data_IF_433873185167
#
_entry.id   IF_433873185167
#
_cell.length_a   1.000
_cell.length_b   1.000
_cell.length_c   1.000
_cell.angle_alpha   90.00
_cell.angle_beta   90.00
_cell.angle_gamma   90.00
#
_symmetry.space_group_name_H-M   'P 1'
#
loop_
_entity.id
_entity.type
_entity.pdbx_description
1 polymer ?
#
# COMPACT_ATOMS: atom_id res chain seq x y z
N UNK A 1 19.16 -27.12 20.38
CA UNK A 1 19.20 -27.82 19.20
C UNK A 1 19.38 -26.17 18.13
N UNK A 2 20.75 -26.80 17.73
CA UNK A 2 21.75 -25.29 16.99
C UNK A 2 20.70 -25.63 15.91
N UNK A 3 19.68 -24.04 15.14
CA UNK A 3 19.19 -23.91 13.96
C UNK A 3 19.91 -24.09 12.73
N UNK A 4 19.77 -25.36 12.01
CA UNK A 4 20.67 -25.22 10.72
C UNK A 4 20.94 -23.98 9.62
N UNK A 5 21.16 -22.82 9.47
CA UNK A 5 21.31 -21.87 8.45
C UNK A 5 20.62 -21.94 7.37
N UNK A 6 19.69 -21.28 7.35
CA UNK A 6 19.26 -21.65 5.49
C UNK A 6 20.41 -21.10 4.44
N UNK A 7 20.77 -21.84 3.56
CA UNK A 7 21.67 -21.35 2.56
C UNK A 7 20.95 -21.37 1.60
N UNK A 8 21.64 -20.34 0.82
CA UNK A 8 20.27 -19.88 -0.49
C UNK A 8 21.86 -20.04 -1.52
N UNK A 9 21.84 -20.52 -2.98
CA UNK A 9 22.25 -20.82 -3.97
C UNK A 9 23.09 -19.84 -4.28
N UNK A 10 21.98 -18.82 -4.92
CA UNK A 10 22.13 -17.10 -5.03
C UNK A 10 22.24 -16.24 -4.54
N UNK A 11 23.08 -15.21 -4.42
CA UNK A 11 22.72 -13.62 -3.75
C UNK A 11 20.97 -13.27 -3.84
N UNK A 12 20.86 -12.56 -2.19
CA UNK A 12 20.03 -12.06 -2.50
C UNK A 12 19.88 -10.86 -3.18
N UNK A 13 18.73 -10.13 -3.55
CA UNK A 13 18.36 -8.59 -3.93
C UNK A 13 17.95 -8.06 -3.12
N UNK A 14 16.82 -8.41 -1.99
CA UNK A 14 15.81 -7.67 -1.66
C UNK A 14 15.32 -8.72 0.40
N UNK A 15 14.77 -8.50 0.92
CA UNK A 15 14.32 -8.83 2.33
C UNK A 15 13.24 -8.09 3.15
N UNK A 16 12.25 -8.72 3.02
CA UNK A 16 11.18 -8.62 3.96
C UNK A 16 10.77 -9.16 5.05
N UNK A 17 10.43 -8.94 6.15
CA UNK A 17 9.56 -9.62 6.98
C UNK A 17 8.38 -9.39 7.00
N UNK A 18 7.39 -10.77 6.63
CA UNK A 18 5.84 -10.59 6.63
C UNK A 18 5.49 -11.58 7.34
N UNK A 19 5.41 -11.01 8.89
CA UNK A 19 5.58 -11.76 9.97
C UNK A 19 3.96 -13.35 9.97
N UNK A 20 4.85 -14.22 10.84
CA UNK A 20 6.28 -14.56 10.95
C UNK A 20 6.79 -14.87 10.02
N UNK A 21 7.09 -14.45 9.08
CA UNK A 21 8.08 -14.90 7.46
C UNK A 21 9.40 -14.22 7.02
N UNK A 22 10.01 -14.41 7.03
CA UNK A 22 11.18 -13.95 5.91
C UNK A 22 11.04 -14.59 4.78
N UNK A 23 10.83 -13.24 3.69
CA UNK A 23 10.61 -13.33 2.72
C UNK A 23 11.81 -12.65 1.77
N UNK A 24 12.48 -13.80 1.08
CA UNK A 24 13.71 -13.37 0.71
C UNK A 24 14.13 -13.80 -0.43
N UNK A 25 14.26 -12.33 -1.40
CA UNK A 25 13.99 -12.39 -3.05
C UNK A 25 15.45 -12.55 -3.42
N UNK A 26 15.68 -13.67 -4.44
CA UNK A 26 16.99 -13.94 -5.57
C UNK A 26 17.64 -13.07 -6.14
N UNK A 27 18.68 -13.42 -6.61
CA UNK A 27 19.21 -13.35 -8.53
C UNK A 27 18.82 -13.63 -9.08
N UNK A 28 18.39 -14.83 -9.17
CA UNK A 28 17.85 -15.98 -9.73
C UNK A 28 16.33 -16.01 -10.34
N UNK A 29 15.92 -14.67 -9.73
CA UNK A 29 14.08 -14.69 -9.67
C UNK A 29 13.49 -15.53 -9.00
N UNK A 30 13.61 -15.95 -8.02
CA UNK A 30 13.16 -16.76 -6.81
C UNK A 30 12.82 -15.64 -5.66
N UNK A 31 11.68 -16.03 -5.14
CA UNK A 31 11.09 -15.83 -4.31
C UNK A 31 11.41 -17.05 -2.92
N UNK A 32 11.95 -17.19 -1.90
CA UNK A 32 11.88 -17.87 -0.85
C UNK A 32 11.00 -17.34 0.49
N UNK A 33 10.34 -17.90 1.18
CA UNK A 33 10.06 -17.88 2.25
C UNK A 33 9.84 -18.56 3.14
N UNK A 34 10.64 -17.89 4.17
CA UNK A 34 11.28 -18.80 5.51
C UNK A 34 10.07 -18.96 6.76
N UNK A 35 10.35 -19.63 7.80
CA UNK A 35 9.94 -19.55 9.02
C UNK A 35 10.69 -18.68 9.51
N UNK A 36 10.50 -17.59 10.18
CA UNK A 36 11.43 -17.15 11.41
C UNK A 36 12.22 -17.57 12.36
N UNK A 37 10.93 -18.57 13.16
CA UNK A 37 11.22 -18.95 14.27
C UNK A 37 12.10 -20.54 14.19
N UNK A 38 11.88 -21.30 12.95
CA UNK A 38 12.26 -22.47 12.58
C UNK A 38 13.75 -22.54 11.68
N UNK A 39 13.64 -21.48 11.03
CA UNK A 39 14.63 -21.17 9.80
C UNK A 39 14.86 -21.95 9.02
N UNK A 40 13.72 -22.38 8.42
CA UNK A 40 13.69 -23.14 7.17
C UNK A 40 12.76 -22.43 6.22
N UNK A 41 12.73 -22.91 5.45
CA UNK A 41 11.72 -22.29 4.06
C UNK A 41 10.44 -23.60 4.44
N UNK A 42 9.28 -22.90 3.90
CA UNK A 42 8.19 -23.19 4.69
C UNK A 42 7.20 -23.45 3.58
N UNK A 43 7.36 -22.70 1.99
CA UNK A 43 6.48 -22.76 1.02
C UNK A 43 7.42 -22.72 -0.24
N UNK A 44 6.88 -23.63 -1.16
CA UNK A 44 7.02 -23.72 -2.73
C UNK A 44 8.18 -22.00 -2.91
N UNK A 45 9.17 -22.40 -3.54
CA UNK A 45 9.57 -21.01 -4.36
C UNK A 45 8.81 -20.28 -4.92
N UNK A 46 8.50 -19.25 -5.27
CA UNK A 46 7.77 -18.53 -6.09
C UNK A 46 8.84 -17.64 -7.59
N UNK A 47 8.56 -18.59 -8.12
CA UNK A 47 9.51 -17.96 -9.52
C UNK A 47 8.78 -16.49 -10.32
N UNK A 48 9.71 -15.19 -10.40
CA UNK A 48 8.57 -13.78 -11.26
C UNK A 48 9.78 -14.24 -12.46
N UNK A 49 9.22 -13.33 -13.18
CA UNK A 49 9.51 -13.05 -15.04
C UNK A 49 11.02 -12.74 -14.87
N UNK A 50 10.68 -11.52 -14.06
CA UNK A 50 12.63 -10.84 -14.26
C UNK A 50 13.10 -10.16 -12.57
N UNK A 51 13.95 -9.66 -12.64
CA UNK A 51 15.05 -9.75 -11.06
C UNK A 51 13.94 -8.91 -10.70
N UNK A 52 13.76 -9.26 -9.39
CA UNK A 52 13.03 -8.09 -8.44
C UNK A 52 14.20 -6.88 -7.79
N UNK A 53 13.71 -5.66 -7.80
CA UNK A 53 14.03 -4.62 -7.43
C UNK A 53 13.56 -3.78 -6.44
N UNK A 54 12.20 -4.34 -5.84
CA UNK A 54 11.55 -4.46 -5.03
C UNK A 54 11.30 -5.06 -4.15
N UNK A 55 11.14 -5.81 -2.65
CA UNK A 55 10.42 -5.98 -1.90
C UNK A 55 9.94 -5.82 -0.50
N UNK A 56 8.43 -6.15 -0.68
CA UNK A 56 7.69 -5.40 1.05
C UNK A 56 7.11 -6.24 1.13
N UNK A 57 6.57 -6.15 2.41
CA UNK A 57 5.41 -6.40 3.25
C UNK A 57 4.49 -5.25 3.75
N UNK A 58 3.01 -6.06 3.76
CA UNK A 58 1.98 -5.19 4.55
C UNK A 58 1.01 -6.26 5.09
N UNK A 59 0.86 -6.13 6.35
CA UNK A 59 0.56 -7.04 7.29
C UNK A 59 0.71 -8.82 7.18
N UNK A 60 -0.27 -9.48 6.05
CA UNK A 60 -0.04 -11.22 5.63
C UNK A 60 0.10 -10.77 4.26
N UNK A 61 0.58 -10.24 3.80
CA UNK A 61 0.81 -9.78 2.15
C UNK A 61 2.23 -9.48 2.30
N UNK A 62 2.81 -10.08 1.00
CA UNK A 62 4.40 -9.54 0.78
C UNK A 62 3.64 -9.70 -0.73
N UNK A 63 4.49 -8.40 -1.39
CA UNK A 63 4.37 -8.12 -2.60
C UNK A 63 6.30 -7.62 -3.33
N UNK A 64 6.28 -7.94 -4.73
CA UNK A 64 7.27 -7.52 -5.15
C UNK A 64 6.93 -6.62 -6.38
N UNK A 65 8.33 -5.50 -7.04
CA UNK A 65 7.96 -5.30 -7.99
C UNK A 65 9.29 -5.72 -8.64
N UNK A 66 9.74 -6.49 -10.27
CA UNK A 66 10.05 -6.42 -10.70
C UNK A 66 10.88 -5.82 -11.95
N UNK A 67 11.52 -6.09 -12.82
CA UNK A 67 12.51 -5.07 -13.59
C UNK A 67 11.59 -4.56 -14.82
N UNK A 68 10.74 -5.47 -15.18
CA UNK A 68 9.67 -5.61 -16.56
C UNK A 68 8.35 -4.79 -15.70
N UNK A 69 9.03 -3.71 -14.87
CA UNK A 69 7.59 -3.25 -14.02
C UNK A 69 6.29 -3.78 -13.71
N UNK A 70 6.00 -5.28 -13.39
CA UNK A 70 5.05 -5.66 -12.99
C UNK A 70 5.06 -6.04 -11.39
N UNK A 71 3.65 -5.40 -10.59
CA UNK A 71 3.75 -5.68 -9.30
C UNK A 71 3.25 -6.69 -9.48
N UNK A 72 3.50 -7.60 -8.21
CA UNK A 72 2.89 -8.68 -7.86
C UNK A 72 2.74 -8.78 -6.89
N UNK A 73 1.66 -9.19 -5.82
CA UNK A 73 0.98 -9.37 -4.56
C UNK A 73 0.54 -11.13 -4.14
N UNK A 74 1.13 -11.50 -3.15
CA UNK A 74 0.31 -12.29 -2.54
C UNK A 74 0.24 -12.42 -1.14
N UNK A 75 -0.67 -13.36 -0.35
CA UNK A 75 -1.29 -13.69 0.77
C UNK A 75 -0.66 -14.74 1.06
N UNK A 76 -0.23 -14.55 2.68
CA UNK A 76 -0.01 -15.63 3.27
C UNK A 76 -1.23 -15.68 4.01
N UNK A 77 -2.19 -17.12 4.19
CA UNK A 77 -3.21 -16.74 4.72
C UNK A 77 -2.85 -17.71 6.01
N UNK A 78 -4.08 -17.64 7.20
CA UNK A 78 -3.68 -18.43 8.73
C UNK A 78 -3.53 -19.76 8.30
N UNK A 79 -3.70 -20.93 6.88
CA UNK A 79 -3.81 -22.18 7.28
C UNK A 79 -2.58 -22.07 6.50
N UNK A 80 -1.36 -21.38 6.67
CA UNK A 80 0.02 -21.66 5.42
C UNK A 80 -0.51 -21.65 4.26
N UNK A 81 -1.12 -21.54 3.79
CA UNK A 81 -1.38 -21.36 2.41
C UNK A 81 -1.01 -20.01 1.82
N UNK A 82 0.08 -20.30 0.14
CA UNK A 82 -0.07 -19.14 -0.47
C UNK A 82 -0.54 -18.60 -1.32
N UNK A 83 -1.22 -17.56 -1.54
CA UNK A 83 -2.21 -17.12 -2.61
C UNK A 83 -1.42 -16.34 -3.43
N UNK A 84 -1.76 -16.22 -5.03
CA UNK A 84 -1.52 -15.09 -5.77
C UNK A 84 -2.48 -14.15 -5.99
N UNK A 85 -2.39 -12.95 -5.32
CA UNK A 85 -3.72 -12.17 -5.33
C UNK A 85 -3.85 -11.05 -6.53
N UNK A 86 -2.70 -10.46 -6.54
CA UNK A 86 -3.01 -9.49 -7.37
C UNK A 86 -1.32 -9.55 -8.56
N UNK A 87 -1.73 -9.10 -9.75
CA UNK A 87 -0.53 -8.55 -10.77
C UNK A 87 -0.95 -7.95 -11.41
N UNK A 88 -0.25 -6.27 -11.57
CA UNK A 88 -0.61 -5.03 -12.27
C UNK A 88 0.97 -4.48 -12.59
N UNK A 89 0.35 -4.17 -14.27
CA UNK A 89 1.14 -3.56 -15.55
C UNK A 89 1.41 -2.16 -14.72
N UNK A 90 2.76 -1.69 -14.67
CA UNK A 90 3.18 -0.71 -14.52
C UNK A 90 3.35 0.15 -15.16
N UNK A 91 2.68 0.47 -16.10
CA UNK A 91 2.99 1.49 -17.30
C UNK A 91 3.56 2.96 -17.06
N UNK A 92 3.59 3.10 -16.06
CA UNK A 92 4.29 4.57 -15.45
C UNK A 92 5.22 4.70 -14.79
N UNK A 93 5.92 5.64 -15.36
CA UNK A 93 7.88 6.10 -14.77
C UNK A 93 7.59 6.01 -13.06
N UNK A 94 7.83 5.32 -12.11
CA UNK A 94 7.48 5.09 -11.13
C UNK A 94 8.36 6.31 -10.31
N UNK A 95 10.01 6.34 -10.87
CA UNK A 95 11.31 7.17 -10.32
C UNK A 95 11.26 6.47 -8.92
N UNK A 96 11.84 6.65 -8.18
CA UNK A 96 11.90 6.16 -6.47
C UNK A 96 10.96 5.81 -5.86
N UNK A 97 10.68 4.40 -5.84
CA UNK A 97 9.70 3.78 -4.55
C UNK A 97 9.82 4.40 -3.06
N UNK A 98 9.42 4.80 -2.26
CA UNK A 98 9.69 4.96 -0.72
C UNK A 98 8.99 3.90 -0.16
N UNK A 99 7.76 3.98 -0.24
CA UNK A 99 6.85 3.04 0.40
C UNK A 99 5.76 2.66 -0.55
N UNK A 100 5.39 0.84 0.06
CA UNK A 100 4.04 0.45 -0.63
C UNK A 100 2.96 0.24 0.27
N UNK A 101 1.51 0.64 0.02
CA UNK A 101 0.93 0.28 1.33
C UNK A 101 -0.70 -1.28 0.40
N UNK A 102 -1.12 -2.10 0.95
CA UNK A 102 -2.16 -2.47 0.53
C UNK A 102 -3.02 -2.04 0.83
N UNK A 103 -4.84 -1.73 0.20
CA UNK A 103 -5.75 -1.22 0.63
C UNK A 103 -6.70 -1.70 0.09
N UNK A 104 -7.80 -1.98 0.50
CA UNK A 104 -9.10 -2.77 0.05
C UNK A 104 -9.99 -1.85 -0.81
N UNK A 105 -9.88 -2.16 -2.40
CA UNK A 105 -10.78 -0.87 -2.85
C UNK A 105 -12.16 -0.46 -2.91
N UNK A 106 -12.65 -1.89 -3.09
CA UNK A 106 -14.40 -2.55 -3.01
C UNK A 106 -14.53 -3.01 -2.12
N UNK A 107 -16.27 -3.43 -2.11
CA UNK A 107 -16.48 -3.94 -0.95
C UNK A 107 -16.37 -5.38 -0.96
N UNK A 108 -15.90 -6.04 -2.41
CA UNK A 108 -15.25 -7.55 -2.77
C UNK A 108 -14.01 -7.95 -1.68
N UNK A 109 -13.23 -6.72 -0.75
CA UNK A 109 -12.24 -6.85 -0.49
C UNK A 109 -10.75 -6.74 -1.61
N UNK A 110 -11.08 -6.47 -2.98
CA UNK A 110 -10.61 -6.12 -4.10
C UNK A 110 -9.20 -5.15 -3.96
N UNK A 111 -7.99 -5.53 -3.78
CA UNK A 111 -6.54 -4.96 -3.35
C UNK A 111 -6.04 -4.00 -4.15
N UNK A 112 -5.99 -2.91 -3.72
CA UNK A 112 -5.54 -1.76 -4.45
C UNK A 112 -4.20 -1.24 -3.44
N UNK A 113 -3.36 -1.33 -4.61
CA UNK A 113 -1.91 -1.02 -3.69
C UNK A 113 -1.63 0.73 -3.85
N UNK A 114 -1.39 1.38 -3.09
CA UNK A 114 -1.09 2.95 -3.27
C UNK A 114 0.57 2.82 -2.60
N UNK A 115 1.25 3.21 -4.03
CA UNK A 115 2.77 4.10 -4.00
C UNK A 115 2.86 5.11 -3.53
N UNK A 116 3.52 5.29 -2.48
CA UNK A 116 4.91 6.51 -2.26
C UNK A 116 5.77 6.52 -2.67
N UNK A 117 5.93 7.52 -3.66
CA UNK A 117 6.58 7.59 -4.45
C UNK A 117 7.96 9.00 -3.96
N UNK A 118 8.96 9.35 -4.40
CA UNK A 118 9.89 10.51 -4.25
C UNK A 118 8.82 11.67 -4.27
N UNK A 119 8.24 11.71 -5.49
CA UNK A 119 7.81 12.91 -5.74
C UNK A 119 6.45 13.14 -5.62
N UNK A 120 5.54 11.97 -5.68
CA UNK A 120 4.04 11.83 -5.49
C UNK A 120 3.48 10.45 -5.01
N UNK A 121 1.83 10.77 -4.60
CA UNK A 121 1.80 9.58 -4.10
C UNK A 121 0.75 8.65 -5.52
N UNK A 122 0.82 7.30 -6.05
CA UNK A 122 -0.25 6.74 -6.38
C UNK A 122 -0.60 5.41 -5.96
N UNK A 123 -2.23 5.66 -6.90
CA UNK A 123 -3.08 4.33 -6.19
C UNK A 123 -3.53 4.07 -7.77
N UNK A 124 -2.94 2.57 -7.50
CA UNK A 124 -4.08 1.70 -8.75
C UNK A 124 -5.44 1.23 -8.20
N UNK A 125 -6.53 1.74 -9.56
CA UNK A 125 -7.71 1.41 -8.77
C UNK A 125 -8.09 0.20 -9.74
N UNK A 126 -8.61 -0.82 -8.54
CA UNK A 126 -9.68 -1.79 -9.48
C UNK A 126 -11.06 -1.72 -10.18
N UNK A 127 -11.57 -0.56 -10.13
CA UNK A 127 -12.86 -0.14 -10.39
C UNK A 127 -12.57 0.21 -12.10
N UNK A 128 -10.80 0.89 -12.24
CA UNK A 128 -10.88 1.78 -13.45
C UNK A 128 -9.78 0.40 -14.24
N UNK A 129 -9.55 -0.17 -13.73
CA UNK A 129 -8.00 -1.00 -14.05
C UNK A 129 -6.98 0.23 -14.40
N UNK A 130 -6.79 1.12 -13.66
CA UNK A 130 -5.69 2.30 -14.21
C UNK A 130 -5.26 3.06 -12.59
N UNK A 131 -4.02 3.76 -12.96
CA UNK A 131 -3.57 4.56 -12.06
C UNK A 131 -3.79 6.35 -11.71
N UNK A 132 -4.05 6.44 -10.67
CA UNK A 132 -4.38 7.72 -10.46
C UNK A 132 -3.57 8.19 -9.41
N UNK A 133 -3.21 9.45 -9.77
CA UNK A 133 -1.93 10.46 -8.84
C UNK A 133 -3.29 10.55 -7.65
N UNK A 134 -2.49 10.56 -6.55
CA UNK A 134 -3.09 11.45 -5.29
C UNK A 134 -2.19 12.64 -5.49
N UNK A 135 -3.04 13.89 -5.03
CA UNK A 135 -2.68 15.39 -4.91
C UNK A 135 -1.87 15.32 -3.90
N UNK A 136 -0.50 15.20 -3.85
CA UNK A 136 0.05 15.09 -2.25
C UNK A 136 -0.65 15.90 -1.36
N UNK A 137 -0.97 15.41 -0.01
CA UNK A 137 -1.18 16.18 1.22
C UNK A 137 0.30 16.09 1.97
N UNK A 138 1.13 15.82 1.56
CA UNK A 138 2.50 16.28 2.71
C UNK A 138 3.15 17.28 2.22
N UNK A 139 2.52 18.24 0.70
CA UNK A 139 3.47 19.26 0.21
C UNK A 139 3.34 20.57 0.93
N UNK A 140 2.01 20.88 1.44
CA UNK A 140 1.83 21.77 2.81
C UNK A 140 2.27 21.92 4.15
N UNK A 141 3.43 22.47 4.16
CA UNK A 141 3.81 22.24 5.97
C UNK A 141 2.73 22.89 6.93
N UNK A 142 1.70 23.54 6.87
CA UNK A 142 1.21 24.33 7.50
C UNK A 142 0.16 23.60 7.81
N UNK A 143 -0.64 22.53 7.13
CA UNK A 143 -2.02 22.30 8.10
C UNK A 143 -1.76 20.87 9.28
N UNK A 144 -0.93 21.19 10.36
CA UNK A 144 -1.46 20.30 11.23
C UNK A 144 -2.62 20.03 11.54
N UNK A 145 -3.80 19.26 10.68
CA UNK A 145 -4.43 19.28 11.11
C UNK A 145 -4.98 18.28 12.19
N UNK A 146 -4.81 18.46 13.38
CA UNK A 146 -5.27 17.60 14.75
C UNK A 146 -6.96 17.35 14.73
N UNK A 147 -7.41 16.81 14.39
CA UNK A 147 -9.03 16.74 14.66
C UNK A 147 -8.88 16.61 15.98
N UNK A 148 -9.23 17.80 16.65
CA UNK A 148 -9.92 17.54 18.07
C UNK A 148 -11.10 16.65 18.26
N UNK A 149 -11.35 15.70 18.71
CA UNK A 149 -12.53 14.98 18.94
C UNK A 149 -14.01 15.89 19.67
N UNK A 150 -13.22 17.38 19.70
CA UNK A 150 -14.64 18.36 19.65
C UNK A 150 -15.09 19.26 18.73
N UNK A 151 -16.32 18.66 18.52
CA UNK A 151 -17.14 18.94 17.45
C UNK A 151 -17.44 20.98 17.55
N UNK A 152 -16.93 20.87 18.40
CA UNK A 152 -17.21 22.65 18.89
C UNK A 152 -15.80 23.18 18.61
N UNK A 153 -14.50 22.69 18.16
CA UNK A 153 -13.40 23.65 17.81
C UNK A 153 -13.19 23.43 16.79
N UNK A 154 -13.52 25.35 15.94
CA UNK A 154 -13.41 25.83 14.78
C UNK A 154 -11.99 25.14 13.76
N UNK A 155 -12.53 24.05 13.13
CA UNK A 155 -11.68 23.11 12.39
C UNK A 155 -11.42 24.37 11.65
N UNK A 156 -9.85 24.51 11.43
CA UNK A 156 -9.00 25.19 10.80
C UNK A 156 -9.24 25.19 8.87
N UNK A 157 -10.30 24.94 8.74
CA UNK A 157 -10.54 24.81 7.54
C UNK A 157 -11.02 26.26 6.54
N UNK A 158 -10.11 26.80 6.34
CA UNK A 158 -10.48 28.06 5.88
C UNK A 158 -11.18 28.65 4.92
N UNK A 159 -11.48 27.25 3.67
CA UNK A 159 -12.06 27.16 1.93
C UNK A 159 -12.85 25.71 1.81
N UNK A 160 -13.92 25.81 1.47
CA UNK A 160 -14.60 24.62 0.35
C UNK A 160 -13.63 23.87 -0.22
N UNK A 161 -12.37 24.45 -0.80
CA UNK A 161 -11.33 23.55 -1.58
C UNK A 161 -11.00 22.51 -0.77
N UNK A 162 -9.67 22.62 0.50
CA UNK A 162 -9.21 22.46 1.25
C UNK A 162 -10.86 21.01 1.67
N UNK A 163 -11.69 21.55 2.13
CA UNK A 163 -13.09 20.85 2.47
C UNK A 163 -13.25 19.51 1.51
N UNK A 164 -13.19 19.79 -0.04
CA UNK A 164 -13.37 18.74 -0.81
C UNK A 164 -12.12 18.06 -1.11
N UNK A 165 -10.82 18.37 -1.02
CA UNK A 165 -9.36 17.93 -1.28
C UNK A 165 -9.41 17.09 -0.10
N UNK A 166 -9.64 17.47 1.47
CA UNK A 166 -10.22 16.16 2.37
C UNK A 166 -11.06 15.24 2.57
N UNK A 167 -12.29 15.73 1.59
CA UNK A 167 -12.99 14.51 1.66
C UNK A 167 -12.75 13.02 0.55
N UNK A 168 -11.68 13.70 -0.35
CA UNK A 168 -11.22 12.99 -1.32
C UNK A 168 -10.04 12.02 -1.07
N UNK A 169 -9.14 12.83 -0.33
CA UNK A 169 -8.36 12.09 0.42
C UNK A 169 -9.11 11.04 1.12
N UNK A 170 -9.89 10.95 2.08
CA UNK A 170 -10.57 10.05 2.99
C UNK A 170 -11.42 9.31 2.19
N UNK A 171 -11.83 9.32 0.95
CA UNK A 171 -11.99 8.45 -0.25
C UNK A 171 -10.99 7.90 -0.34
N UNK A 172 -10.00 8.65 -0.91
CA UNK A 172 -9.02 7.35 -1.68
C UNK A 172 -8.10 6.34 -0.67
N UNK A 173 -8.57 7.40 0.33
CA UNK A 173 -7.42 6.04 1.82
C UNK A 173 -8.53 5.24 2.63
N UNK A 174 -9.86 5.29 1.96
CA UNK A 174 -10.78 4.65 2.70
C UNK A 174 -11.17 4.84 4.19
N UNK A 175 -11.05 6.10 4.50
CA UNK A 175 -11.33 6.31 6.31
C UNK A 175 -13.00 6.94 5.80
N UNK A 176 -13.61 6.16 6.42
CA UNK A 176 -14.90 6.13 6.14
C UNK A 176 -15.23 7.39 6.87
N UNK A 177 -14.95 7.39 8.19
CA UNK A 177 -15.33 8.37 9.81
C UNK A 177 -15.00 10.21 9.14
N UNK A 178 -13.49 9.23 8.25
CA UNK A 178 -13.19 11.50 8.13
C UNK A 178 -14.15 11.52 6.46
N UNK A 179 -14.20 10.75 5.98
CA UNK A 179 -15.31 11.43 4.33
C UNK A 179 -16.63 11.46 4.86
N UNK A 180 -16.78 11.02 6.17
CA UNK A 180 -18.35 10.88 6.32
C UNK A 180 -18.51 12.51 6.93
N UNK A 181 -17.16 12.85 8.26
CA UNK A 181 -17.12 14.05 8.44
C UNK A 181 -16.93 14.79 7.45
N UNK A 182 -16.04 15.05 6.78
CA UNK A 182 -15.81 16.23 5.59
C UNK A 182 -17.31 16.18 4.87
N UNK A 183 -17.86 15.19 4.66
CA UNK A 183 -18.63 15.38 3.71
C UNK A 183 -20.20 16.04 4.69
N UNK A 184 -20.22 15.87 5.70
CA UNK A 184 -21.13 17.18 6.50
C UNK A 184 -20.82 18.33 7.05
N UNK A 185 -19.28 18.88 6.56
CA UNK A 185 -18.80 20.24 6.81
C UNK A 185 -19.09 21.05 5.35
N UNK A 186 -19.17 20.18 4.35
CA UNK A 186 -19.41 20.52 2.72
C UNK A 186 -20.78 20.95 2.83
N UNK A 187 -21.54 19.60 2.97
CA UNK A 187 -23.18 20.42 3.18
C UNK A 187 -23.68 21.38 3.96
N UNK A 188 -23.43 21.48 5.03
CA UNK A 188 -23.13 22.50 5.79
C UNK A 188 -22.70 24.07 5.55
N UNK A 189 -21.76 24.12 5.46
CA UNK A 189 -21.47 25.63 4.00
C UNK A 189 -22.41 25.69 2.40
N UNK A 190 -22.49 24.61 2.50
CA UNK A 190 -23.18 24.66 0.87
C UNK A 190 -24.40 25.23 1.51
N UNK A 191 -25.17 24.56 2.24
CA UNK A 191 -26.96 24.96 2.71
C UNK A 191 -26.27 26.54 3.02
N UNK A 192 -25.16 26.73 3.94
CA UNK A 192 -25.51 28.52 3.96
C UNK A 192 -25.40 29.40 2.41
N UNK A 193 -24.32 29.18 1.55
CA UNK A 193 -24.11 29.90 0.33
C UNK A 193 -25.37 29.56 -0.35
N UNK A 194 -26.14 28.95 -0.48
CA UNK A 194 -27.78 29.09 -1.14
C UNK A 194 -28.59 29.43 -0.61
N UNK A 195 -28.80 30.45 0.70
CA UNK A 195 -29.44 31.15 1.47
C UNK A 195 -29.25 32.70 1.16
#
# INVERSE_FOLDING_TARGET
MLADACFFPYRFTDITFCRPFLVVALADNTINIIDSEIGAVVFPQVLVSETIVYLSSDGNYFFCISSDMIFRAWEISQNFTLNHVLTIDIEINFGTIKKVIITNELENDSLSPIFFLENRTMRYSQTTESWFIIPDLFTSPTNNFNISDNPNKNIGVDTLYEMKRQFFHALTTHSGDKATFCLSVIIKKFMIYNR
#
